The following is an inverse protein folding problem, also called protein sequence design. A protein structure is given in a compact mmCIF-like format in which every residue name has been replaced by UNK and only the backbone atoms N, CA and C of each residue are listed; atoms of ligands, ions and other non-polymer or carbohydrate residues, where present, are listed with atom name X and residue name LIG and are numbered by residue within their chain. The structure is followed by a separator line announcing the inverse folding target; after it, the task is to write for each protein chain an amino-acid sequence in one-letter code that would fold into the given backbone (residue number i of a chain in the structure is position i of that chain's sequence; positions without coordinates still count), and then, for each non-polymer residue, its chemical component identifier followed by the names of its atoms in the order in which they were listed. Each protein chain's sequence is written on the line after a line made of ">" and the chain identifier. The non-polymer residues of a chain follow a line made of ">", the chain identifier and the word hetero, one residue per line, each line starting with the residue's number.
data_IF_289746120504
#
_entry.id   IF_289746120504
#
_cell.length_a   1.000
_cell.length_b   1.000
_cell.length_c   1.000
_cell.angle_alpha   90.00
_cell.angle_beta   90.00
_cell.angle_gamma   90.00
#
_symmetry.space_group_name_H-M   'P 1'
#
loop_
_entity.id
_entity.type
_entity.pdbx_description
1 polymer ?
#
# COMPACT_ATOMS: atom_id res chain seq x y z
N UNK A 1 -8.58 23.98 -12.39
CA UNK A 1 -7.86 25.11 -12.12
C UNK A 1 -8.57 26.25 -11.35
N UNK A 2 -8.97 26.54 -12.69
CA UNK A 2 -9.77 27.88 -12.33
C UNK A 2 -11.18 28.07 -11.12
N UNK A 3 -11.87 27.09 -11.45
CA UNK A 3 -12.66 26.82 -10.20
C UNK A 3 -12.25 26.43 -8.68
N UNK A 4 -10.93 25.63 -8.98
CA UNK A 4 -10.46 25.93 -7.19
C UNK A 4 -9.77 26.86 -6.97
N UNK A 5 -9.28 28.05 -7.92
CA UNK A 5 -9.03 29.10 -7.59
C UNK A 5 -9.85 30.06 -7.35
N UNK A 6 -11.40 30.07 -7.50
CA UNK A 6 -12.73 30.69 -6.74
C UNK A 6 -13.02 30.31 -5.21
N UNK A 7 -12.74 29.24 -4.84
CA UNK A 7 -13.68 28.32 -3.62
C UNK A 7 -12.22 28.49 -2.68
N UNK A 8 -11.10 28.36 -3.45
CA UNK A 8 -9.75 28.81 -2.23
C UNK A 8 -9.15 30.06 -2.37
N UNK A 9 -8.91 30.42 -0.38
CA UNK A 9 -8.46 31.09 0.14
C UNK A 9 -7.23 31.25 0.73
N UNK A 10 -6.08 31.80 -0.03
CA UNK A 10 -5.17 31.11 0.23
C UNK A 10 -4.56 32.80 1.20
N UNK A 11 -3.85 32.55 2.59
CA UNK A 11 -3.76 33.53 2.99
C UNK A 11 -1.80 33.31 3.44
N UNK A 12 -1.16 34.57 3.52
CA UNK A 12 0.26 34.26 4.07
C UNK A 12 0.22 34.40 5.40
N UNK A 13 1.21 33.46 6.21
CA UNK A 13 0.67 33.05 7.31
C UNK A 13 1.02 34.24 8.30
N UNK A 14 2.07 34.41 8.11
CA UNK A 14 3.22 35.23 8.79
C UNK A 14 1.84 36.84 8.65
N UNK A 15 1.05 37.71 8.00
CA UNK A 15 0.62 38.83 8.12
C UNK A 15 -1.28 38.71 7.79
N UNK A 16 -1.76 37.35 7.99
CA UNK A 16 -3.03 37.17 7.85
C UNK A 16 -3.87 37.36 6.73
N UNK A 17 -2.77 38.39 5.63
CA UNK A 17 -3.42 38.65 4.31
C UNK A 17 -3.90 37.84 3.23
N UNK A 18 -5.11 38.07 2.23
CA UNK A 18 -5.06 37.21 1.44
C UNK A 18 -3.92 37.38 0.52
N UNK A 19 -3.91 36.52 -0.25
CA UNK A 19 -2.26 35.98 -1.26
C UNK A 19 -2.46 35.06 -2.29
N UNK A 20 -2.12 35.99 -3.65
CA UNK A 20 -2.74 34.99 -4.76
C UNK A 20 -1.75 33.87 -4.73
N UNK A 21 -2.28 32.86 -5.17
CA UNK A 21 -1.49 31.38 -5.25
C UNK A 21 -1.11 31.90 -6.65
N UNK A 22 0.89 31.38 -6.42
CA UNK A 22 1.62 30.96 -7.44
C UNK A 22 2.28 29.30 -7.64
N UNK A 23 1.42 29.00 -8.28
CA UNK A 23 1.55 27.62 -8.76
C UNK A 23 3.13 27.47 -9.04
N UNK A 24 4.15 26.98 -8.09
CA UNK A 24 5.57 26.48 -8.79
C UNK A 24 5.08 25.25 -9.47
N UNK A 25 6.50 25.00 -10.42
CA UNK A 25 6.38 23.74 -11.23
C UNK A 25 7.64 23.45 -10.45
N UNK A 26 7.21 22.22 -9.83
CA UNK A 26 7.58 21.08 -9.08
C UNK A 26 8.42 20.05 -10.23
N UNK A 27 9.84 20.31 -10.76
CA UNK A 27 10.80 19.68 -11.07
C UNK A 27 11.01 18.22 -10.30
N UNK A 28 10.96 17.25 -11.05
CA UNK A 28 11.51 15.72 -10.41
C UNK A 28 12.77 15.83 -9.46
N UNK A 29 13.81 16.33 -9.67
CA UNK A 29 14.75 17.07 -8.94
C UNK A 29 14.30 17.58 -8.03
N UNK A 30 13.60 18.72 -7.98
CA UNK A 30 13.37 19.65 -6.89
C UNK A 30 12.29 18.65 -5.55
N UNK A 31 11.85 17.76 -6.33
CA UNK A 31 11.23 17.15 -5.53
C UNK A 31 11.44 15.88 -4.49
N UNK A 32 12.80 15.16 -5.36
CA UNK A 32 14.33 14.79 -4.82
C UNK A 32 15.13 15.51 -3.42
N UNK A 33 15.09 16.42 -4.11
CA UNK A 33 16.24 17.31 -3.04
C UNK A 33 15.72 17.91 -1.93
N UNK A 34 14.56 18.36 -2.01
CA UNK A 34 13.24 18.66 -1.42
C UNK A 34 13.00 17.64 0.06
N UNK A 35 13.79 17.88 1.13
CA UNK A 35 13.75 17.21 2.56
C UNK A 35 12.18 18.25 2.53
N UNK A 36 11.79 18.06 3.68
CA UNK A 36 9.83 18.25 4.04
C UNK A 36 10.67 19.89 4.34
N UNK A 37 9.72 20.61 3.56
CA UNK A 37 9.87 22.28 3.41
C UNK A 37 9.94 22.46 4.73
N UNK A 38 10.59 24.10 5.12
CA UNK A 38 10.67 24.23 6.68
C UNK A 38 9.16 24.52 7.13
N UNK A 39 8.94 23.90 8.22
CA UNK A 39 7.63 24.30 8.70
C UNK A 39 7.58 25.62 8.65
N UNK A 40 6.44 26.38 7.83
CA UNK A 40 6.09 27.69 7.35
C UNK A 40 6.16 27.77 6.11
N UNK A 41 6.09 27.41 5.15
CA UNK A 41 5.60 28.13 3.91
C UNK A 41 5.46 29.30 3.65
N UNK A 42 4.98 30.10 4.70
CA UNK A 42 4.29 31.50 4.87
C UNK A 42 2.90 31.40 4.01
N UNK A 43 1.97 30.37 3.46
CA UNK A 43 0.78 30.86 3.11
C UNK A 43 -0.18 29.27 3.65
N UNK A 44 -1.13 29.87 3.96
CA UNK A 44 -2.20 28.78 4.78
C UNK A 44 -3.71 28.85 3.72
N UNK A 45 -3.89 28.41 3.42
CA UNK A 45 -5.18 27.51 2.74
C UNK A 45 -6.88 27.22 3.68
N UNK A 46 -7.67 28.35 4.12
CA UNK A 46 -8.90 28.59 5.19
C UNK A 46 -9.71 27.29 3.98
N UNK A 47 -10.07 26.40 4.43
CA UNK A 47 -11.20 25.64 4.22
C UNK A 47 -12.60 25.64 4.66
N UNK A 48 -13.50 26.46 4.83
CA UNK A 48 -14.79 26.84 5.08
C UNK A 48 -15.59 25.60 5.13
N UNK A 49 -16.63 25.17 6.20
CA UNK A 49 -17.49 24.65 6.44
C UNK A 49 -17.97 23.78 5.49
N UNK A 50 -17.93 22.32 5.00
CA UNK A 50 -19.11 21.77 4.11
C UNK A 50 -18.49 22.02 2.68
N UNK A 51 -17.13 23.00 2.59
CA UNK A 51 -16.50 22.79 1.37
C UNK A 51 -15.27 21.83 1.16
N UNK A 52 -14.98 21.77 -0.08
CA UNK A 52 -13.85 20.61 -0.63
C UNK A 52 -12.90 21.26 -1.25
N UNK A 53 -11.20 20.92 -0.88
CA UNK A 53 -10.47 20.74 -1.72
C UNK A 53 -10.32 19.54 -2.69
N UNK A 54 -10.39 19.89 -3.80
CA UNK A 54 -10.37 19.07 -5.35
C UNK A 54 -8.86 18.78 -5.88
N UNK A 55 -8.18 17.92 -5.56
CA UNK A 55 -6.31 17.82 -6.42
C UNK A 55 -6.78 16.92 -7.42
N UNK A 56 -6.18 16.92 -8.40
CA UNK A 56 -6.18 16.57 -9.34
C UNK A 56 -4.46 15.62 -9.10
N UNK A 57 -5.12 14.07 -8.71
CA UNK A 57 -3.42 13.08 -8.75
C UNK A 57 -3.67 12.63 -10.26
N UNK A 58 -3.99 13.45 -11.20
CA UNK A 58 -3.63 12.77 -13.02
C UNK A 58 -3.45 11.18 -12.41
N UNK A 59 -2.99 9.88 -12.89
CA UNK A 59 -3.14 8.64 -13.15
C UNK A 59 -1.97 7.76 -12.72
N UNK A 60 -0.99 8.51 -11.67
CA UNK A 60 0.23 7.89 -11.00
C UNK A 60 -0.08 7.34 -9.71
N UNK A 61 -1.40 7.23 -9.61
CA UNK A 61 -1.26 6.29 -7.81
C UNK A 61 -1.25 5.08 -8.40
N UNK A 62 -0.43 4.62 -7.44
CA UNK A 62 0.00 2.62 -7.77
C UNK A 62 -1.76 2.02 -7.42
N UNK A 63 -1.90 0.75 -7.68
CA UNK A 63 -3.09 0.11 -7.89
C UNK A 63 -2.87 -0.66 -6.54
N UNK A 64 -2.17 -0.82 -6.14
CA UNK A 64 -2.28 -1.54 -4.82
C UNK A 64 -1.31 -1.11 -3.90
N UNK A 65 -1.30 -1.31 -2.36
CA UNK A 65 -0.68 -0.86 -0.93
C UNK A 65 -1.46 0.78 -0.43
N UNK A 66 -0.73 1.00 0.82
CA UNK A 66 -1.44 1.75 1.36
C UNK A 66 -1.09 3.70 0.53
N UNK A 67 -2.24 4.12 0.50
CA UNK A 67 -2.11 5.92 0.44
C UNK A 67 -1.97 6.35 1.80
N UNK A 68 -1.18 6.99 2.08
CA UNK A 68 -0.81 7.54 3.22
C UNK A 68 -0.97 9.66 2.51
N UNK A 69 -2.58 9.89 2.88
CA UNK A 69 -2.23 11.54 3.16
C UNK A 69 -1.82 12.27 4.64
N UNK A 70 -1.38 12.91 4.38
CA UNK A 70 -0.81 13.90 5.55
C UNK A 70 -0.69 15.17 5.70
N UNK A 71 -2.26 16.06 6.03
CA UNK A 71 -2.76 16.84 6.25
C UNK A 71 -2.15 17.88 7.56
N UNK A 72 -1.47 19.01 7.52
CA UNK A 72 -0.96 19.89 8.44
C UNK A 72 -2.17 20.74 8.37
N UNK A 73 -2.90 20.92 9.78
CA UNK A 73 -4.56 21.91 9.82
C UNK A 73 -4.59 21.58 11.51
N UNK A 74 -5.10 23.29 11.63
CA UNK A 74 -5.61 23.69 12.76
C UNK A 74 -7.01 24.24 12.67
N UNK A 75 -7.88 24.13 13.81
CA UNK A 75 -9.19 25.07 13.41
C UNK A 75 -9.24 26.80 13.49
N UNK A 76 -9.99 27.06 13.12
CA UNK A 76 -10.23 28.92 12.88
C UNK A 76 -10.76 28.94 14.42
N UNK A 77 -11.19 28.49 15.25
CA UNK A 77 -11.38 28.48 16.96
C UNK A 77 -10.76 27.56 17.65
N UNK A 78 -10.73 28.57 19.07
CA UNK A 78 -9.90 27.90 20.27
C UNK A 78 -11.10 26.76 21.01
N UNK A 79 -12.19 27.41 20.78
CA UNK A 79 -12.92 27.12 21.40
C UNK A 79 -13.70 25.57 21.29
N UNK A 80 -13.21 25.11 22.66
CA UNK A 80 -13.33 23.47 23.23
C UNK A 80 -14.87 22.38 22.41
N UNK A 81 -16.13 23.45 22.67
CA UNK A 81 -17.52 22.69 22.48
C UNK A 81 -17.69 22.55 20.22
N UNK A 82 -16.69 23.11 19.72
CA UNK A 82 -16.37 23.22 18.08
C UNK A 82 -15.87 21.83 17.61
N UNK A 83 -16.55 21.01 16.90
CA UNK A 83 -15.97 19.58 16.56
C UNK A 83 -15.32 20.47 14.73
N UNK A 84 -14.25 20.44 14.92
CA UNK A 84 -13.33 20.51 13.40
C UNK A 84 -13.10 19.09 12.87
N UNK A 85 -13.32 18.75 11.66
CA UNK A 85 -13.11 17.09 11.00
C UNK A 85 -12.90 17.64 9.42
N UNK A 86 -12.65 16.41 9.20
CA UNK A 86 -11.95 16.29 7.39
C UNK A 86 -12.46 15.30 7.52
N UNK A 87 -12.85 14.84 6.14
CA UNK A 87 -12.85 13.44 5.10
C UNK A 87 -12.38 13.67 3.83
N UNK A 88 -11.91 12.17 3.40
CA UNK A 88 -11.48 12.04 2.22
C UNK A 88 -12.38 11.64 1.40
N UNK A 89 -12.09 11.97 0.20
CA UNK A 89 -12.81 11.45 -0.83
C UNK A 89 -11.66 11.33 -2.32
N UNK A 90 -12.54 10.46 -3.18
CA UNK A 90 -11.72 10.15 -4.53
C UNK A 90 -13.04 10.16 -5.69
N UNK A 91 -12.22 10.75 -6.85
CA UNK A 91 -13.41 11.06 -7.91
C UNK A 91 -12.68 10.52 -9.24
N UNK A 92 -13.63 10.22 -9.94
CA UNK A 92 -13.29 10.49 -11.60
C UNK A 92 -14.33 10.92 -12.27
N UNK A 93 -13.64 11.73 -13.56
CA UNK A 93 -14.44 12.51 -14.31
C UNK A 93 -14.09 12.13 -15.77
N UNK A 94 -14.62 10.79 -15.88
CA UNK A 94 -14.48 10.33 -17.37
C UNK A 94 -15.03 10.94 -18.53
N UNK A 95 -15.19 10.57 -19.80
CA UNK A 95 -15.58 11.19 -21.10
C UNK A 95 -16.87 10.42 -21.32
N UNK A 96 -17.04 9.27 -20.26
CA UNK A 96 -18.06 8.74 -20.60
C UNK A 96 -18.54 7.72 -19.41
N UNK A 97 -19.88 7.12 -19.42
CA UNK A 97 -20.58 6.62 -17.90
C UNK A 97 -19.47 6.12 -16.11
N UNK A 98 -18.44 6.41 -16.57
CA UNK A 98 -17.51 5.64 -15.72
C UNK A 98 -17.34 6.81 -14.52
N UNK A 99 -18.03 8.16 -14.46
CA UNK A 99 -18.09 9.07 -13.18
C UNK A 99 -18.48 8.44 -11.97
N UNK A 100 -17.84 8.44 -11.00
CA UNK A 100 -17.91 8.50 -9.66
C UNK A 100 -17.67 9.74 -8.39
N UNK A 101 -17.70 9.49 -7.37
CA UNK A 101 -17.27 10.51 -6.45
C UNK A 101 -17.52 9.92 -4.99
N UNK A 102 -16.53 8.64 -4.21
CA UNK A 102 -17.01 7.78 -3.33
C UNK A 102 -16.04 8.94 -1.96
N UNK A 103 -16.44 8.13 -1.05
CA UNK A 103 -15.43 8.48 0.37
C UNK A 103 -14.76 7.81 0.44
N UNK A 104 -13.35 7.88 0.67
CA UNK A 104 -12.23 6.66 0.83
C UNK A 104 -11.49 6.73 2.06
N UNK A 105 -11.93 7.46 2.96
CA UNK A 105 -11.79 7.52 4.44
C UNK A 105 -12.31 6.88 5.49
N UNK A 106 -12.29 5.90 5.80
CA UNK A 106 -12.60 5.09 6.86
C UNK A 106 -13.47 5.55 7.64
N UNK A 107 -12.67 6.93 8.22
CA UNK A 107 -13.86 7.43 9.54
C UNK A 107 -13.41 9.18 9.04
N UNK A 108 -13.89 9.64 9.58
CA UNK A 108 -13.75 11.30 9.69
C UNK A 108 -12.73 11.29 10.80
N UNK A 109 -11.65 12.55 10.60
CA UNK A 109 -10.49 12.69 11.51
C UNK A 109 -10.86 13.72 12.04
N UNK A 110 -10.81 13.98 13.43
CA UNK A 110 -10.72 15.11 13.92
C UNK A 110 -9.70 16.23 13.66
N UNK A 111 -9.68 17.80 13.89
CA UNK A 111 -8.62 18.57 13.87
C UNK A 111 -8.11 19.12 14.62
N UNK A 112 -7.90 18.84 15.35
CA UNK A 112 -6.97 19.46 17.38
C UNK A 112 -6.30 20.29 17.17
N UNK A 113 -5.55 21.04 16.01
CA UNK A 113 -4.60 21.20 16.30
C UNK A 113 -5.32 23.36 16.26
N UNK A 114 -4.51 24.15 17.03
CA UNK A 114 -4.68 25.45 17.07
C UNK A 114 -3.76 26.07 16.17
N UNK A 115 -4.06 27.70 16.00
CA UNK A 115 -2.62 28.54 15.33
C UNK A 115 -1.58 28.78 15.55
N UNK A 116 -1.70 28.12 17.42
CA UNK A 116 0.01 28.21 17.48
C UNK A 116 0.77 26.96 17.88
N UNK A 117 -0.24 25.62 17.61
CA UNK A 117 0.15 24.55 17.42
C UNK A 117 -0.23 23.53 16.49
N UNK A 118 -0.44 23.75 15.09
CA UNK A 118 -0.95 22.93 13.83
C UNK A 118 -0.46 21.57 14.19
N UNK A 119 -1.38 20.52 13.53
CA UNK A 119 -1.04 18.58 14.26
C UNK A 119 -1.32 18.54 12.67
N UNK A 120 -0.71 17.58 12.40
CA UNK A 120 -1.07 16.73 11.52
C UNK A 120 -1.87 15.36 11.90
N UNK A 121 -2.75 15.37 10.50
CA UNK A 121 -4.07 14.18 10.39
C UNK A 121 -3.80 13.58 9.26
N UNK A 122 -3.30 12.36 9.61
CA UNK A 122 -2.91 11.11 8.59
C UNK A 122 -3.95 9.93 8.38
N UNK A 123 -4.29 10.37 6.91
CA UNK A 123 -5.41 9.51 6.29
C UNK A 123 -4.39 7.64 5.82
N UNK A 124 -4.46 7.18 6.50
CA UNK A 124 -4.41 5.73 5.60
C UNK A 124 -5.79 4.97 4.84
N UNK A 125 -5.37 4.68 3.45
CA UNK A 125 -6.06 4.39 2.25
C UNK A 125 -5.57 3.46 1.91
N UNK A 126 -6.03 2.01 2.27
CA UNK A 126 -5.87 0.83 0.67
C UNK A 126 -6.40 1.17 -0.43
N UNK A 127 -5.68 1.41 -1.51
CA UNK A 127 -6.11 1.54 -2.80
C UNK A 127 -6.39 0.40 -3.65
N UNK A 128 -6.12 -0.61 -3.36
CA UNK A 128 -6.83 -2.20 -3.35
C UNK A 128 -8.50 -2.09 -3.02
N UNK A 129 -8.45 -1.52 -1.98
CA UNK A 129 -10.14 -1.53 -1.65
C UNK A 129 -11.26 -0.68 -2.37
N UNK A 130 -10.54 0.38 -3.03
CA UNK A 130 -11.25 1.70 -3.30
C UNK A 130 -11.51 1.67 -4.71
N UNK A 131 -12.61 2.55 -5.32
CA UNK A 131 -12.84 2.78 -7.38
C UNK A 131 -12.26 3.40 -7.29
N UNK A 132 -11.96 2.78 -9.03
CA UNK A 132 -10.29 3.23 -9.44
C UNK A 132 -10.90 3.94 -10.68
N UNK A 133 -10.05 4.75 -11.57
CA UNK A 133 -10.57 5.08 -12.71
C UNK A 133 -10.27 3.80 -13.64
N UNK A 134 -10.97 3.46 -14.24
CA UNK A 134 -10.96 2.00 -14.79
C UNK A 134 -9.90 2.26 -16.58
N UNK A 135 -10.00 3.55 -16.64
CA UNK A 135 -9.05 4.25 -17.67
C UNK A 135 -7.56 4.56 -17.79
N UNK A 136 -7.45 4.80 -16.45
CA UNK A 136 -6.19 4.81 -15.67
C UNK A 136 -4.62 4.61 -16.40
N UNK A 137 -5.13 3.14 -16.92
CA UNK A 137 -3.94 2.50 -17.28
C UNK A 137 -3.63 2.88 -19.04
N UNK A 138 -4.82 3.41 -19.27
CA UNK A 138 -4.54 3.01 -20.92
C UNK A 138 -3.51 4.64 -21.71
N UNK A 139 -3.11 3.87 -22.87
CA UNK A 139 -1.90 4.39 -23.63
C UNK A 139 -2.38 6.18 -24.20
N UNK A 140 -3.81 6.17 -24.35
CA UNK A 140 -4.98 7.22 -24.95
C UNK A 140 -4.91 8.11 -23.81
N UNK A 141 -5.56 9.47 -24.64
CA UNK A 141 -5.77 10.38 -23.19
C UNK A 141 -7.33 10.17 -23.25
N UNK A 142 -8.06 9.91 -23.96
CA UNK A 142 -9.43 9.33 -23.79
C UNK A 142 -9.47 8.14 -24.08
N UNK A 143 -10.70 7.67 -23.12
CA UNK A 143 -11.75 8.53 -22.20
C UNK A 143 -10.30 9.24 -21.13
N UNK A 144 -10.83 10.55 -20.41
CA UNK A 144 -10.20 10.99 -19.14
C UNK A 144 -9.48 9.53 -18.32
N UNK A 145 -8.43 9.78 -17.95
CA UNK A 145 -7.34 9.12 -17.05
C UNK A 145 -7.48 9.27 -15.32
N UNK A 146 -7.87 10.66 -15.20
CA UNK A 146 -7.32 11.88 -13.89
C UNK A 146 -7.93 11.05 -12.69
N UNK A 147 -7.58 11.17 -12.05
CA UNK A 147 -8.14 11.34 -10.57
C UNK A 147 -7.90 12.22 -9.67
N UNK A 148 -9.07 12.22 -8.69
CA UNK A 148 -9.38 13.62 -8.17
C UNK A 148 -9.03 12.92 -6.26
N UNK A 149 -8.15 13.34 -5.53
CA UNK A 149 -8.66 13.38 -4.52
C UNK A 149 -9.32 15.27 -4.03
N UNK A 150 -10.02 14.80 -2.66
CA UNK A 150 -11.12 15.65 -2.37
C UNK A 150 -11.06 15.61 -0.63
N UNK A 151 -10.39 16.53 -0.23
CA UNK A 151 -10.30 17.22 1.30
C UNK A 151 -11.43 17.63 1.62
N UNK A 152 -12.47 17.41 2.48
CA UNK A 152 -13.65 17.66 3.08
C UNK A 152 -13.96 18.24 4.32
N UNK A 153 -13.76 19.80 4.69
CA UNK A 153 -14.30 20.25 5.78
C UNK A 153 -15.63 19.63 5.94
N UNK A 154 -15.50 18.94 7.67
CA UNK A 154 -16.63 18.42 8.02
C UNK A 154 -16.96 19.03 9.19
N UNK A 155 -16.89 19.82 9.59
CA UNK A 155 -16.72 20.24 11.18
C UNK A 155 -17.82 20.75 11.56
N UNK A 156 -18.54 20.32 12.67
CA UNK A 156 -19.39 21.08 13.34
C UNK A 156 -19.45 21.80 14.45
N UNK A 157 -20.27 23.15 13.50
CA UNK A 157 -19.97 24.68 14.08
C UNK A 157 -21.57 24.88 15.12
N UNK A 158 -21.54 24.95 15.93
CA UNK A 158 -22.86 25.71 17.04
C UNK A 158 -22.44 27.68 16.99
N UNK A 159 -21.52 27.35 16.59
CA UNK A 159 -21.28 28.93 16.78
C UNK A 159 -21.82 29.91 15.75
N UNK A 160 -21.72 31.07 15.48
CA UNK A 160 -22.19 32.30 15.25
C UNK A 160 -22.00 31.99 13.95
N UNK A 161 -19.91 31.95 13.94
CA UNK A 161 -19.20 32.27 12.62
C UNK A 161 -18.64 30.52 11.92
N UNK A 162 -18.93 30.06 11.00
CA UNK A 162 -18.76 29.27 10.71
C UNK A 162 -17.17 28.28 10.48
N UNK A 163 -17.09 27.31 11.25
CA UNK A 163 -15.93 26.95 11.55
C UNK A 163 -14.86 26.18 10.08
N UNK A 164 -13.79 27.20 10.49
CA UNK A 164 -13.10 26.87 9.11
C UNK A 164 -12.12 25.96 9.82
N UNK A 165 -11.45 24.90 9.02
CA UNK A 165 -10.23 24.58 8.80
C UNK A 165 -9.31 25.36 8.05
N UNK A 166 -7.87 25.12 8.80
CA UNK A 166 -6.81 26.09 8.19
C UNK A 166 -5.98 25.11 7.62
N UNK A 167 -5.02 24.77 6.25
CA UNK A 167 -4.21 23.61 6.44
C UNK A 167 -2.60 24.51 5.40
N UNK A 168 -1.45 24.31 5.46
CA UNK A 168 -0.50 24.64 4.93
C UNK A 168 -0.05 23.70 4.83
N UNK A 169 -0.14 22.39 4.75
CA UNK A 169 0.91 21.77 4.19
C UNK A 169 -0.13 20.47 3.59
N UNK A 170 -0.12 19.36 2.32
CA UNK A 170 -1.12 18.03 2.68
C UNK A 170 0.71 17.20 1.80
N UNK A 171 0.68 16.55 2.14
CA UNK A 171 1.69 15.55 1.68
C UNK A 171 0.81 13.47 1.42
N UNK A 172 1.26 13.58 -0.19
CA UNK A 172 0.27 12.33 -0.33
C UNK A 172 1.83 11.12 -0.55
N UNK A 173 1.89 10.54 -0.14
CA UNK A 173 2.76 9.28 -0.28
C UNK A 173 2.17 7.71 -0.56
N UNK A 174 2.48 7.17 -1.78
CA UNK A 174 1.86 5.84 -2.31
C UNK A 174 2.91 5.12 -3.43
N UNK A 175 3.38 4.06 -2.62
CA UNK A 175 2.92 3.29 -1.81
C UNK A 175 3.32 3.84 -0.27
N UNK A 176 2.80 3.39 0.42
CA UNK A 176 3.27 4.28 1.83
C UNK A 176 3.72 2.57 2.69
N UNK A 177 5.12 3.05 3.50
CA UNK A 177 5.30 2.02 4.25
C UNK A 177 5.83 2.24 5.78
N UNK A 178 5.37 2.10 6.61
CA UNK A 178 5.27 2.55 7.90
C UNK A 178 6.99 1.82 8.36
N UNK A 179 7.40 1.16 7.74
CA UNK A 179 9.21 0.79 7.78
C UNK A 179 9.29 0.52 6.29
N UNK A 180 10.83 0.51 6.32
CA UNK A 180 11.44 -0.15 4.83
C UNK A 180 12.61 -0.65 5.59
N UNK A 181 12.70 -2.30 5.09
CA UNK A 181 12.02 -2.85 3.97
C UNK A 181 10.81 -3.31 4.79
N UNK A 182 9.34 -3.45 4.22
CA UNK A 182 8.28 -3.96 4.75
C UNK A 182 8.60 -5.16 5.43
N UNK A 183 7.77 -5.76 6.61
CA UNK A 183 7.58 -7.01 6.86
C UNK A 183 7.31 -7.63 6.24
N UNK A 184 6.47 -7.90 5.17
CA UNK A 184 6.50 -9.23 4.09
C UNK A 184 7.82 -9.42 3.48
N UNK A 185 8.82 -8.17 3.20
CA UNK A 185 9.70 -8.83 2.45
C UNK A 185 10.54 -8.95 3.51
N UNK A 186 11.27 -8.43 4.52
CA UNK A 186 11.42 -9.29 5.52
C UNK A 186 11.39 -10.79 6.07
N UNK A 187 10.08 -11.14 6.09
CA UNK A 187 9.50 -12.66 5.70
C UNK A 187 10.20 -13.31 4.36
N UNK A 188 10.59 -13.12 3.58
CA UNK A 188 11.55 -13.68 2.41
C UNK A 188 12.81 -13.45 2.93
N UNK A 189 13.49 -12.61 2.77
CA UNK A 189 14.43 -11.96 2.77
C UNK A 189 15.24 -11.58 4.45
N UNK A 190 15.18 -12.40 4.68
CA UNK A 190 15.52 -12.92 6.31
C UNK A 190 16.96 -12.48 6.85
N UNK A 191 17.26 -12.46 8.18
CA UNK A 191 18.73 -12.07 8.60
C UNK A 191 19.12 -13.25 8.61
N UNK A 192 19.99 -13.84 7.87
CA UNK A 192 21.31 -14.61 8.29
C UNK A 192 22.77 -14.33 8.02
N UNK A 193 23.26 -15.24 8.91
CA UNK A 193 24.87 -15.33 9.14
C UNK A 193 25.52 -15.61 7.59
N UNK A 194 24.64 -16.39 6.87
CA UNK A 194 25.04 -16.67 5.40
C UNK A 194 24.66 -15.12 4.29
N UNK A 195 24.18 -14.68 4.46
CA UNK A 195 23.89 -13.35 3.95
C UNK A 195 24.77 -12.73 2.69
N UNK A 196 25.99 -13.02 3.29
CA UNK A 196 27.00 -12.49 1.84
C UNK A 196 27.62 -13.85 1.08
N UNK A 197 27.33 -14.63 1.75
CA UNK A 197 27.21 -16.00 0.35
C UNK A 197 26.00 -16.16 -0.62
N UNK A 198 25.30 -15.40 -1.69
CA UNK A 198 24.71 -15.50 -2.30
C UNK A 198 24.34 -16.86 -2.39
N UNK A 199 24.67 -18.06 -2.78
CA UNK A 199 24.92 -19.26 -2.68
C UNK A 199 24.04 -20.30 -1.33
N UNK A 200 24.69 -19.97 -0.70
CA UNK A 200 23.83 -20.30 0.47
C UNK A 200 22.62 -19.89 1.28
N UNK A 201 22.88 -18.29 1.32
CA UNK A 201 21.89 -17.44 1.50
C UNK A 201 20.52 -18.14 0.66
N UNK A 202 20.78 -18.12 -1.14
CA UNK A 202 19.88 -18.78 -1.77
C UNK A 202 19.14 -19.94 -1.13
N UNK A 203 19.90 -20.91 -0.74
CA UNK A 203 19.31 -22.21 -0.11
C UNK A 203 18.25 -21.57 0.73
N UNK A 204 18.74 -21.24 1.87
CA UNK A 204 18.21 -20.90 2.73
C UNK A 204 16.36 -20.47 2.60
N UNK A 205 16.78 -19.62 1.38
CA UNK A 205 15.64 -18.33 0.66
C UNK A 205 14.53 -19.64 0.08
N UNK A 206 15.40 -20.47 -0.68
CA UNK A 206 14.79 -21.26 -1.52
C UNK A 206 13.75 -22.51 -0.36
N UNK A 207 14.38 -22.91 0.49
CA UNK A 207 14.26 -24.05 0.89
C UNK A 207 12.91 -23.20 1.95
N UNK A 208 13.19 -22.03 2.70
CA UNK A 208 11.75 -21.59 3.42
C UNK A 208 10.86 -21.40 2.57
N UNK A 209 10.48 -20.67 1.66
CA UNK A 209 9.94 -20.04 1.11
C UNK A 209 8.97 -21.16 -0.38
N UNK A 210 9.44 -22.57 -0.72
CA UNK A 210 9.01 -23.66 -0.69
C UNK A 210 8.51 -24.40 -0.02
N UNK A 211 9.19 -24.54 0.94
CA UNK A 211 8.31 -25.33 2.18
C UNK A 211 6.76 -24.39 2.89
N UNK A 212 6.81 -23.15 2.50
CA UNK A 212 5.42 -22.28 2.91
C UNK A 212 4.42 -22.53 1.76
N UNK A 213 5.13 -22.18 0.59
CA UNK A 213 4.51 -22.16 -0.62
C UNK A 213 4.01 -23.50 -1.34
N UNK A 214 4.52 -24.57 -1.20
CA UNK A 214 4.08 -26.15 -1.90
C UNK A 214 3.44 -26.64 -0.19
N UNK A 215 3.52 -26.35 0.90
CA UNK A 215 2.98 -27.01 2.51
C UNK A 215 4.02 -28.26 2.25
N UNK A 216 5.03 -28.29 1.98
CA UNK A 216 6.06 -28.93 1.98
C UNK A 216 7.84 -29.03 2.17
N UNK A 217 8.66 -29.27 2.79
CA UNK A 217 9.92 -29.41 2.24
C UNK A 217 10.49 -29.45 0.84
N UNK A 218 10.96 -28.55 0.27
CA UNK A 218 11.96 -29.01 -0.89
C UNK A 218 12.75 -30.00 -0.99
N UNK A 219 13.29 -31.13 -2.14
CA UNK A 219 14.36 -31.55 -1.65
C UNK A 219 15.40 -31.24 -2.24
N UNK A 220 17.04 -31.68 -2.10
CA UNK A 220 18.31 -30.95 -2.70
C UNK A 220 18.14 -31.02 -3.86
N UNK A 221 17.61 -32.01 -4.70
CA UNK A 221 17.17 -31.84 -6.58
C UNK A 221 16.81 -30.92 -6.85
N UNK A 222 15.29 -29.99 -6.04
CA UNK A 222 14.79 -29.41 -6.15
C UNK A 222 15.21 -27.94 -6.20
N UNK A 223 16.06 -27.45 -4.85
CA UNK A 223 16.81 -26.21 -4.55
C UNK A 223 17.58 -26.59 -5.66
N UNK A 224 18.34 -27.49 -5.96
CA UNK A 224 19.49 -27.34 -7.40
C UNK A 224 19.13 -26.33 -8.03
N UNK A 225 17.57 -27.34 -8.51
CA UNK A 225 17.00 -26.46 -10.09
C UNK A 225 16.52 -24.76 -9.90
N UNK A 226 16.33 -24.73 -8.75
CA UNK A 226 16.18 -23.78 -8.64
C UNK A 226 17.10 -22.84 -8.38
N UNK A 227 18.33 -23.15 -7.44
CA UNK A 227 19.92 -22.15 -7.68
C UNK A 227 19.98 -22.58 -9.26
N UNK A 228 20.11 -23.18 -9.70
CA UNK A 228 20.22 -23.28 -11.39
C UNK A 228 19.86 -22.32 -12.22
N UNK A 229 18.22 -21.97 -11.68
CA UNK A 229 17.91 -20.89 -12.56
C UNK A 229 18.52 -19.25 -11.98
N UNK A 230 18.75 -19.58 -10.66
CA UNK A 230 19.14 -18.28 -10.26
C UNK A 230 20.76 -17.95 -10.85
N UNK A 231 21.46 -18.79 -10.83
CA UNK A 231 23.39 -18.87 -11.37
C UNK A 231 22.63 -18.02 -12.81
N UNK A 232 21.71 -18.25 -13.68
CA UNK A 232 21.38 -17.80 -14.93
C UNK A 232 20.68 -16.54 -15.14
N UNK A 233 20.32 -16.31 -14.05
CA UNK A 233 19.35 -14.96 -14.07
C UNK A 233 20.43 -13.95 -13.71
N UNK A 234 21.04 -14.26 -12.86
CA UNK A 234 22.25 -13.71 -11.59
C UNK A 234 22.96 -12.27 -12.52
N UNK A 235 23.11 -12.57 -13.38
CA UNK A 235 24.10 -11.59 -14.50
C UNK A 235 22.91 -10.56 -15.21
N UNK A 236 21.95 -10.72 -15.09
CA UNK A 236 20.63 -9.86 -15.65
C UNK A 236 20.30 -8.87 -14.36
N UNK A 237 20.81 -8.82 -13.33
CA UNK A 237 19.53 -8.35 -12.17
C UNK A 237 20.98 -7.70 -11.53
N UNK A 238 20.65 -6.75 -10.95
CA UNK A 238 22.09 -5.62 -10.13
C UNK A 238 22.38 -6.43 -8.34
N UNK A 239 21.45 -6.77 -7.99
CA UNK A 239 20.89 -7.40 -6.73
C UNK A 239 20.66 -8.86 -6.18
N UNK A 240 20.95 -9.39 -5.42
CA UNK A 240 20.75 -10.57 -5.07
C UNK A 240 18.88 -11.18 -4.97
N UNK A 241 18.28 -9.57 -4.31
CA UNK A 241 17.08 -9.65 -3.95
C UNK A 241 16.00 -9.77 -5.43
N UNK A 242 16.23 -8.98 -6.45
CA UNK A 242 15.91 -8.92 -7.69
C UNK A 242 16.27 -10.21 -8.32
N UNK A 243 17.26 -11.02 -8.62
CA UNK A 243 17.50 -12.23 -9.50
C UNK A 243 16.41 -13.33 -8.06
N UNK A 244 16.47 -13.13 -7.11
CA UNK A 244 15.88 -14.06 -6.36
C UNK A 244 14.38 -14.15 -6.42
N UNK A 245 13.50 -12.86 -6.75
CA UNK A 245 12.23 -12.62 -7.27
C UNK A 245 11.53 -13.01 -7.82
N UNK A 246 12.54 -13.21 -9.67
CA UNK A 246 11.92 -14.18 -10.10
C UNK A 246 12.57 -15.71 -10.45
N UNK A 247 13.10 -16.05 -9.54
CA UNK A 247 13.28 -17.15 -8.98
C UNK A 247 11.95 -17.71 -8.29
N UNK A 248 11.73 -17.25 -7.52
CA UNK A 248 10.62 -17.36 -6.23
C UNK A 248 9.18 -16.91 -7.33
N UNK A 249 8.76 -16.40 -8.24
CA UNK A 249 8.01 -16.55 -9.07
C UNK A 249 8.21 -17.24 -9.96
N UNK A 250 8.73 -18.25 -10.37
CA UNK A 250 9.24 -19.83 -10.61
C UNK A 250 8.43 -21.13 -9.92
N UNK A 251 9.04 -20.80 -8.73
CA UNK A 251 8.41 -21.26 -7.72
C UNK A 251 6.40 -21.10 -7.70
N UNK A 252 6.12 -20.09 -7.01
CA UNK A 252 4.91 -19.69 -7.82
C UNK A 252 3.99 -20.36 -8.76
N UNK A 253 4.68 -20.66 -10.04
CA UNK A 253 4.29 -20.94 -11.35
C UNK A 253 4.76 -22.01 -11.45
N UNK A 254 4.71 -23.03 -10.30
CA UNK A 254 5.18 -25.06 -10.29
C UNK A 254 4.36 -25.41 -9.70
N UNK A 255 3.40 -26.11 -10.54
CA UNK A 255 2.14 -27.06 -10.23
C UNK A 255 1.90 -27.26 -9.28
N UNK A 256 2.84 -28.15 -8.37
CA UNK A 256 3.30 -28.25 -7.10
C UNK A 256 2.42 -26.75 -5.91
N UNK A 257 2.36 -25.64 -6.67
CA UNK A 257 1.83 -24.84 -5.73
C UNK A 257 0.49 -24.26 -6.53
N UNK A 258 0.21 -24.83 -7.31
CA UNK A 258 -0.63 -24.32 -8.39
C UNK A 258 -1.70 -25.61 -7.99
N UNK A 259 -1.30 -26.46 -7.95
CA UNK A 259 -2.68 -27.88 -7.76
C UNK A 259 -2.50 -28.46 -6.70
N UNK A 260 -3.73 -28.85 -6.23
CA UNK A 260 -3.34 -29.62 -5.54
C UNK A 260 -2.88 -31.60 -5.85
N UNK A 261 -1.72 -31.51 -5.82
CA UNK A 261 -1.47 -32.78 -6.40
C UNK A 261 -1.03 -34.44 -5.68
N UNK A 262 -1.32 -35.24 -6.29
CA UNK A 262 -1.84 -35.98 -5.31
C UNK A 262 -0.34 -37.31 -5.52
N UNK A 263 0.33 -37.22 -4.43
CA UNK A 263 1.54 -38.08 -4.35
C UNK A 263 1.21 -39.48 -3.89
N UNK A 264 0.66 -40.50 -5.16
CA UNK A 264 0.83 -41.94 -5.49
C UNK A 264 2.05 -42.24 -5.11
N UNK A 265 2.03 -42.90 -3.82
CA UNK A 265 3.12 -44.03 -3.46
C UNK A 265 2.68 -45.23 -3.24
N UNK A 266 3.43 -45.72 -4.43
CA UNK A 266 2.29 -47.24 -5.35
C UNK A 266 3.20 -48.08 -4.11
N UNK A 267 2.02 -48.69 -2.92
CA UNK A 267 2.01 -50.07 -2.60
C UNK A 267 2.56 -51.15 -3.71
N UNK A 268 3.28 -51.73 -3.27
CA UNK A 268 3.52 -53.02 -3.86
C UNK A 268 2.67 -54.14 -3.96
N UNK A 269 1.35 -54.46 -3.33
CA UNK A 269 0.04 -55.05 -3.16
C UNK A 269 -0.50 -54.48 -3.20
N UNK A 270 -1.12 -52.84 -4.19
CA UNK A 270 -2.53 -52.91 -5.23
C UNK A 270 -3.21 -52.01 -3.77
N UNK A 271 -3.08 -52.08 -2.48
CA UNK A 271 -3.52 -51.43 -1.20
C UNK A 271 -3.34 -49.78 -1.37
N UNK A 272 -4.81 -49.47 -0.91
CA UNK A 272 -4.55 -47.82 -0.94
C UNK A 272 -3.51 -47.77 0.06
N UNK A 273 -2.62 -46.10 -0.69
CA UNK A 273 -1.55 -45.73 0.06
C UNK A 273 -2.11 -44.36 1.01
N UNK A 274 -1.56 -44.42 2.20
CA UNK A 274 -1.22 -43.59 3.15
C UNK A 274 -0.96 -42.29 2.84
N UNK A 275 -1.68 -41.38 2.69
CA UNK A 275 -0.82 -39.84 2.51
C UNK A 275 0.30 -39.84 3.43
N UNK A 276 0.62 -38.67 3.06
CA UNK A 276 1.70 -38.34 3.96
C UNK A 276 0.99 -36.98 4.95
N UNK A 277 1.88 -36.58 5.64
CA UNK A 277 1.47 -35.56 7.21
C UNK A 277 1.31 -34.63 6.14
N UNK A 278 2.42 -34.30 5.11
CA UNK A 278 2.29 -32.80 4.44
C UNK A 278 0.96 -32.76 3.82
N UNK A 279 0.79 -33.90 3.06
CA UNK A 279 -0.44 -33.40 1.78
C UNK A 279 -1.47 -33.83 2.95
N UNK A 280 -1.34 -34.20 4.28
CA UNK A 280 -2.83 -34.40 4.97
C UNK A 280 -3.09 -32.96 5.20
N UNK A 281 -1.57 -32.21 5.52
CA UNK A 281 -2.32 -30.96 6.22
C UNK A 281 -2.60 -29.89 5.35
N UNK A 282 -1.59 -30.04 4.11
CA UNK A 282 -2.26 -29.34 2.94
C UNK A 282 -4.21 -29.25 2.70
N UNK A 283 -4.24 -30.40 2.35
CA UNK A 283 -5.58 -30.72 2.33
C UNK A 283 -6.55 -30.30 3.40
N UNK A 284 -6.11 -30.26 4.77
CA UNK A 284 -7.14 -29.99 5.86
C UNK A 284 -7.37 -28.39 5.23
N UNK A 285 -6.15 -27.85 5.54
CA UNK A 285 -6.23 -26.32 5.05
C UNK A 285 -7.09 -25.86 4.26
N UNK A 286 -6.75 -26.24 2.83
CA UNK A 286 -7.68 -26.27 1.64
C UNK A 286 -9.09 -26.45 1.73
N UNK A 287 -9.37 -27.51 2.93
CA UNK A 287 -11.00 -28.47 2.90
C UNK A 287 -11.31 -26.84 3.80
N UNK A 288 -10.93 -26.76 5.28
CA UNK A 288 -11.62 -26.06 6.44
C UNK A 288 -11.66 -25.09 6.38
N UNK A 289 -10.33 -24.26 5.34
CA UNK A 289 -10.44 -22.26 5.26
C UNK A 289 -9.71 -22.02 3.90
N UNK A 290 -9.77 -23.23 2.84
CA UNK A 290 -9.35 -22.57 1.19
C UNK A 290 -7.82 -22.12 1.19
N UNK A 291 -7.27 -22.18 2.14
CA UNK A 291 -5.16 -21.29 2.12
C UNK A 291 -4.60 -22.65 2.18
N UNK A 292 -3.48 -22.10 2.46
CA UNK A 292 -2.09 -23.09 2.42
C UNK A 292 -2.43 -23.33 4.29
N UNK A 293 -1.52 -24.20 4.90
CA UNK A 293 -1.59 -24.71 6.08
C UNK A 293 -0.75 -23.14 6.85
N UNK A 294 -1.05 -23.02 7.74
CA UNK A 294 -0.90 -22.59 8.97
C UNK A 294 0.26 -22.85 9.68
N UNK A 295 1.32 -21.97 10.57
CA UNK A 295 2.59 -22.53 10.85
C UNK A 295 2.04 -23.72 12.13
N UNK A 296 0.84 -23.92 12.78
CA UNK A 296 0.52 -24.82 13.84
C UNK A 296 0.90 -26.45 13.40
N UNK A 297 -0.29 -25.95 11.84
CA UNK A 297 -0.50 -27.37 11.28
C UNK A 297 0.56 -27.42 10.31
N UNK A 298 1.49 -26.85 10.37
CA UNK A 298 3.03 -27.71 9.10
C UNK A 298 3.69 -28.17 10.59
N UNK A 299 4.10 -27.59 11.96
CA UNK A 299 4.55 -28.26 12.39
C UNK A 299 4.34 -29.49 13.02
N UNK A 300 2.55 -29.50 13.35
CA UNK A 300 2.16 -30.84 13.48
C UNK A 300 2.65 -31.93 11.83
N UNK A 301 2.74 -31.45 10.90
CA UNK A 301 3.39 -32.45 9.76
C UNK A 301 4.62 -32.57 9.79
N UNK A 302 4.87 -31.70 10.25
CA UNK A 302 7.14 -32.11 10.48
C UNK A 302 7.25 -33.24 11.70
N UNK A 303 6.15 -33.26 12.10
CA UNK A 303 6.75 -33.92 13.63
C UNK A 303 5.94 -35.51 13.60
N UNK A 304 5.34 -35.49 11.62
CA UNK A 304 4.68 -36.92 12.19
C UNK A 304 3.64 -37.00 12.56
N UNK A 305 2.86 -36.06 13.34
CA UNK A 305 1.62 -36.04 14.10
C UNK A 305 -0.22 -35.85 13.89
N UNK A 306 0.23 -35.87 12.36
CA UNK A 306 -1.32 -36.13 11.55
C UNK A 306 -1.90 -37.08 11.22
N UNK A 307 -0.96 -38.42 11.28
CA UNK A 307 -1.66 -39.83 11.12
C UNK A 307 -1.46 -40.59 12.38
#
# INVERSE_FOLDING_TARGET
>A
YEKIRKSMHLFDARTGRGTPYKAGKLTPETAAVAGPPPSGSGVFMALPRSNELKWNLDRFLPDDGVMRVSIRAWRSSDNPDEDAGLRLGLSAHTSNNANFSNVISERDLPVTGTVKNPHYVHFDVYLEDIQRNPFRKLATTFPRRDEFLHIKNISNAHGKEPLQVHLDRIEITAPFYAQWPPATHKRIFFDSNDKTNEKKYGDEVLSRFIKRAWGRPASSVEIDRFMGLFDQFRPDFDTFEETMQEVLATVLAHPEFLYLTQRITENKDGGLSRIDDWELAKRLAVFLWSSIPDAPLMELAENGKLN
#
